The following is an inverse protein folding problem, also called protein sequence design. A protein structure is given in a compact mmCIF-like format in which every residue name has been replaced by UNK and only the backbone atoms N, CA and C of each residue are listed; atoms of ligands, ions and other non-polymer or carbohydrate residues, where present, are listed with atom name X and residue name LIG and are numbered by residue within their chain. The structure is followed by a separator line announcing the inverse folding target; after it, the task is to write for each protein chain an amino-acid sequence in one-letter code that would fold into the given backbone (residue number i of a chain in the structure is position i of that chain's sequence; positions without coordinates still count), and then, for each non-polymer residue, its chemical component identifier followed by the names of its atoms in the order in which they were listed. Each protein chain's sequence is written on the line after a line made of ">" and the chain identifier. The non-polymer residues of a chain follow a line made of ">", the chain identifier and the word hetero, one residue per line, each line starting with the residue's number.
data_IF_379860349459
#
_entry.id   IF_379860349459
#
_cell.length_a   1.000
_cell.length_b   1.000
_cell.length_c   1.000
_cell.angle_alpha   90.00
_cell.angle_beta   90.00
_cell.angle_gamma   90.00
#
_symmetry.space_group_name_H-M   'P 1'
#
loop_
_entity.id
_entity.type
_entity.pdbx_description
1 polymer ?
#
# COMPACT_ATOMS: atom_id res chain seq x y z
N UNK A 1 -14.78 -34.04 2.31
CA UNK A 1 -14.80 -32.58 2.51
C UNK A 1 -13.67 -32.00 3.55
N UNK A 2 -12.05 -31.64 3.46
CA UNK A 2 -11.38 -31.61 3.99
C UNK A 2 -11.03 -30.38 4.60
N UNK A 3 -11.65 -29.98 5.84
CA UNK A 3 -11.38 -28.40 6.40
C UNK A 3 -9.77 -28.59 6.87
N UNK A 4 -8.90 -27.67 7.05
CA UNK A 4 -8.06 -27.38 7.89
C UNK A 4 -8.33 -26.34 8.64
N UNK A 5 -8.26 -26.47 9.81
CA UNK A 5 -8.37 -25.25 11.08
C UNK A 5 -6.74 -25.17 11.20
N UNK A 6 -6.30 -23.66 11.27
CA UNK A 6 -4.69 -23.33 11.40
C UNK A 6 -4.88 -21.51 12.35
N UNK A 7 -3.87 -21.51 13.26
CA UNK A 7 -3.95 -20.31 13.62
C UNK A 7 -2.91 -19.27 12.99
N UNK A 8 -3.35 -17.96 12.61
CA UNK A 8 -1.85 -17.50 11.78
C UNK A 8 -2.80 -16.28 11.45
N UNK A 9 -1.87 -15.14 10.27
CA UNK A 9 -2.14 -13.80 10.11
C UNK A 9 -2.69 -13.81 8.81
N UNK A 10 -4.28 -13.07 9.06
CA UNK A 10 -4.71 -12.72 7.75
C UNK A 10 -4.69 -11.33 7.48
N UNK A 11 -3.88 -11.19 5.93
CA UNK A 11 -3.78 -9.67 5.58
C UNK A 11 -5.07 -9.52 4.29
N UNK A 12 -6.04 -8.78 4.61
CA UNK A 12 -7.46 -8.34 3.76
C UNK A 12 -6.47 -7.00 2.98
N UNK A 13 -7.16 -7.30 1.51
CA UNK A 13 -6.84 -5.95 0.75
C UNK A 13 -7.89 -5.79 0.01
N UNK A 14 -8.33 -4.40 0.00
CA UNK A 14 -9.48 -4.17 -1.20
C UNK A 14 -9.12 -2.75 -1.73
N UNK A 15 -9.07 -3.02 -3.28
CA UNK A 15 -9.31 -1.75 -4.51
C UNK A 15 -9.76 0.14 -4.10
N UNK A 16 -9.32 0.79 -3.87
CA UNK A 16 -9.78 1.96 -3.43
C UNK A 16 -10.21 2.75 -4.79
N UNK A 17 -11.83 3.01 -5.31
CA UNK A 17 -12.30 3.30 -5.64
C UNK A 17 -12.87 2.58 -7.39
N UNK A 18 -12.64 1.66 -6.91
CA UNK A 18 -12.84 0.28 -8.12
C UNK A 18 -14.61 0.34 -8.03
N UNK A 19 -15.30 0.52 -7.18
CA UNK A 19 -17.11 0.58 -7.62
C UNK A 19 -17.45 1.65 -7.93
N UNK A 20 -16.72 2.78 -8.28
CA UNK A 20 -17.17 4.12 -9.14
C UNK A 20 -16.39 3.94 -10.04
N UNK A 21 -15.85 3.37 -10.17
CA UNK A 21 -15.31 2.63 -11.74
C UNK A 21 -16.31 2.05 -12.86
N UNK A 22 -16.50 0.90 -12.14
CA UNK A 22 -17.42 -0.21 -12.68
C UNK A 22 -19.01 0.38 -13.09
N UNK A 23 -19.35 1.05 -11.60
CA UNK A 23 -20.75 1.85 -12.15
C UNK A 23 -20.55 3.01 -12.97
N UNK A 24 -19.61 3.19 -14.14
CA UNK A 24 -19.05 4.48 -14.97
C UNK A 24 -19.95 5.55 -14.09
N UNK A 25 -19.60 6.05 -12.80
CA UNK A 25 -19.27 7.29 -12.15
C UNK A 25 -17.53 8.21 -12.27
N UNK A 26 -17.33 7.47 -13.57
CA UNK A 26 -15.58 8.11 -13.35
C UNK A 26 -15.57 8.45 -15.30
N UNK A 27 -15.51 9.49 -15.24
CA UNK A 27 -15.29 10.13 -16.66
C UNK A 27 -13.75 9.65 -17.43
N UNK A 28 -13.42 8.90 -18.29
CA UNK A 28 -12.32 8.28 -18.40
C UNK A 28 -12.09 8.92 -19.91
N UNK A 29 -10.91 9.34 -20.41
CA UNK A 29 -10.29 10.01 -21.40
C UNK A 29 -9.39 8.43 -22.32
N UNK A 30 -9.54 9.15 -23.44
CA UNK A 30 -8.23 8.65 -24.34
C UNK A 30 -6.80 8.56 -23.24
N UNK A 31 -6.35 9.27 -23.02
CA UNK A 31 -5.12 9.48 -22.34
C UNK A 31 -5.26 8.07 -21.63
N UNK A 32 -6.21 8.33 -20.24
CA UNK A 32 -6.11 6.85 -19.51
C UNK A 32 -5.86 6.08 -20.03
N UNK A 33 -6.60 5.31 -21.31
CA UNK A 33 -6.28 4.01 -21.73
C UNK A 33 -4.55 4.01 -22.78
N UNK A 34 -4.42 5.06 -22.98
CA UNK A 34 -3.17 5.08 -23.35
C UNK A 34 -2.07 4.88 -22.32
N UNK A 35 -2.06 5.78 -21.37
CA UNK A 35 -1.15 5.14 -19.56
C UNK A 35 -1.03 4.04 -19.21
N UNK A 36 -2.52 3.64 -19.34
CA UNK A 36 -2.49 2.18 -18.94
C UNK A 36 -2.39 1.00 -19.80
N UNK A 37 -2.11 1.65 -21.11
CA UNK A 37 -1.67 0.40 -22.35
C UNK A 37 -2.98 -0.50 -22.18
N UNK A 38 -4.32 -0.19 -22.24
CA UNK A 38 -5.43 -0.77 -22.19
C UNK A 38 -5.68 -1.71 -23.76
N UNK A 39 -6.07 -1.11 -24.99
CA UNK A 39 -5.93 -1.29 -26.20
C UNK A 39 -4.93 -2.58 -26.54
N UNK A 40 -3.98 -3.09 -25.63
CA UNK A 40 -3.68 -4.63 -26.25
C UNK A 40 -4.77 -5.59 -26.17
N UNK A 41 -5.52 -5.71 -25.03
CA UNK A 41 -6.12 -6.34 -24.97
C UNK A 41 -7.63 -6.43 -25.02
N UNK A 42 -8.42 -5.53 -25.66
CA UNK A 42 -9.84 -4.68 -25.26
C UNK A 42 -10.40 -3.79 -26.73
N UNK A 43 -11.75 -4.51 -27.30
CA UNK A 43 -11.59 -3.90 -28.32
C UNK A 43 -12.71 -2.67 -28.52
N UNK A 44 -13.37 -2.12 -27.27
CA UNK A 44 -13.89 -1.00 -26.66
C UNK A 44 -13.07 0.02 -25.70
N UNK A 45 -13.64 1.47 -25.27
CA UNK A 45 -12.41 2.28 -24.29
C UNK A 45 -13.74 2.37 -23.60
N UNK A 46 -14.09 1.55 -22.67
CA UNK A 46 -15.00 1.73 -21.19
C UNK A 46 -14.36 1.54 -20.08
N UNK A 47 -15.47 1.96 -19.14
CA UNK A 47 -14.79 1.94 -17.29
C UNK A 47 -14.78 0.04 -17.29
N UNK A 48 -15.56 -0.58 -17.80
CA UNK A 48 -15.61 -2.17 -17.79
C UNK A 48 -14.13 -2.93 -18.45
N UNK A 49 -13.51 -2.08 -19.46
CA UNK A 49 -12.50 -2.55 -19.74
C UNK A 49 -11.07 -2.07 -19.43
N UNK A 50 -11.21 -0.84 -18.50
CA UNK A 50 -10.55 -0.63 -17.86
C UNK A 50 -10.28 -0.86 -16.56
N UNK A 51 -11.18 -1.21 -15.98
CA UNK A 51 -11.64 -2.10 -14.56
C UNK A 51 -10.83 -3.52 -14.53
N UNK A 52 -11.22 -4.12 -16.23
CA UNK A 52 -10.51 -5.29 -16.25
C UNK A 52 -9.47 -5.63 -16.65
N UNK A 53 -8.42 -4.52 -17.22
CA UNK A 53 -7.32 -4.29 -17.38
C UNK A 53 -6.30 -4.03 -16.05
N UNK A 54 -6.90 -2.95 -15.13
CA UNK A 54 -7.09 -2.95 -13.55
C UNK A 54 -6.77 -4.35 -12.83
N UNK A 55 -7.86 -5.14 -12.75
CA UNK A 55 -7.88 -6.48 -12.45
C UNK A 55 -6.77 -7.35 -12.27
N UNK A 56 -6.61 -7.43 -13.86
CA UNK A 56 -5.53 -8.34 -14.67
C UNK A 56 -3.99 -8.30 -13.89
N UNK A 57 -3.98 -6.79 -13.94
CA UNK A 57 -2.72 -6.26 -13.12
C UNK A 57 -2.56 -6.70 -11.55
N UNK A 58 -3.25 -6.94 -11.14
CA UNK A 58 -3.77 -6.64 -9.41
C UNK A 58 -3.37 -8.26 -9.48
N UNK A 59 -3.73 -9.01 -10.24
CA UNK A 59 -3.89 -10.70 -10.33
C UNK A 59 -2.69 -11.05 -10.47
N UNK A 60 -1.86 -10.42 -11.13
CA UNK A 60 -0.76 -10.72 -11.64
C UNK A 60 0.29 -9.96 -10.58
N UNK A 61 0.40 -8.95 -9.66
CA UNK A 61 0.56 -8.63 -8.45
C UNK A 61 0.72 -10.24 -7.30
N UNK A 62 -0.81 -10.28 -7.41
CA UNK A 62 -0.91 -11.46 -6.22
C UNK A 62 -0.26 -13.11 -6.21
N UNK A 63 0.16 -13.02 -7.89
CA UNK A 63 0.73 -14.38 -8.22
C UNK A 63 1.78 -14.36 -8.03
N UNK A 64 2.20 -13.34 -8.46
CA UNK A 64 3.77 -12.98 -8.32
C UNK A 64 4.51 -13.14 -6.89
N UNK A 65 3.26 -12.51 -5.97
CA UNK A 65 3.65 -12.79 -4.62
C UNK A 65 3.55 -13.78 -3.76
N UNK A 66 2.74 -14.67 -4.42
CA UNK A 66 2.85 -16.04 -3.87
C UNK A 66 3.95 -17.19 -4.47
N UNK A 67 4.01 -16.53 -5.66
CA UNK A 67 5.63 -17.22 -6.53
C UNK A 67 6.95 -16.89 -4.88
N UNK A 68 6.54 -15.25 -4.50
CA UNK A 68 7.88 -15.51 -4.19
C UNK A 68 7.89 -15.68 -2.16
N UNK A 69 6.32 -15.97 -1.94
CA UNK A 69 6.46 -16.50 -0.74
C UNK A 69 5.14 -17.55 -0.30
N UNK A 70 5.84 -19.15 -1.62
CA UNK A 70 4.83 -20.10 -1.41
C UNK A 70 4.10 -20.70 -0.46
N UNK A 71 4.57 -20.25 1.13
CA UNK A 71 3.78 -20.79 2.13
C UNK A 71 2.85 -19.66 2.31
N UNK A 72 2.07 -18.88 1.46
CA UNK A 72 1.23 -17.96 1.39
C UNK A 72 -0.15 -18.47 0.70
N UNK A 73 -1.18 -18.55 1.38
CA UNK A 73 -2.38 -18.98 0.75
C UNK A 73 -2.92 -17.49 0.42
N UNK A 74 -3.43 -17.56 -0.96
CA UNK A 74 -3.93 -16.20 -1.16
C UNK A 74 -5.79 -16.49 -2.03
N UNK A 75 -6.26 -15.65 -2.07
CA UNK A 75 -7.55 -15.66 -3.26
C UNK A 75 -7.62 -14.09 -3.54
N UNK A 76 -8.86 -14.00 -4.71
CA UNK A 76 -9.18 -12.89 -4.93
C UNK A 76 -10.81 -13.23 -4.97
N UNK A 77 -11.30 -12.27 -4.66
CA UNK A 77 -12.46 -11.78 -4.66
C UNK A 77 -12.86 -10.69 -5.42
N UNK A 78 -13.12 -10.56 -6.34
CA UNK A 78 -13.45 -9.57 -7.50
C UNK A 78 -11.98 -8.00 -7.27
N UNK A 79 -12.41 -7.03 -6.52
CA UNK A 79 -11.26 -6.20 -6.53
C UNK A 79 -10.22 -6.13 -4.59
N UNK A 80 -11.00 -7.32 -4.34
CA UNK A 80 -10.24 -7.44 -2.79
C UNK A 80 -9.81 -8.85 -3.07
N UNK A 81 -9.09 -8.96 -2.07
CA UNK A 81 -7.83 -10.17 -2.02
C UNK A 81 -8.05 -10.86 -0.35
N UNK A 82 -7.69 -11.55 0.09
CA UNK A 82 -7.67 -12.29 1.46
C UNK A 82 -6.48 -12.94 1.05
N UNK A 83 -5.09 -12.80 2.14
CA UNK A 83 -3.56 -13.13 2.07
C UNK A 83 -3.24 -13.97 3.40
N UNK A 84 -3.17 -14.66 3.69
CA UNK A 84 -3.35 -15.74 4.90
C UNK A 84 -2.56 -17.24 5.10
N UNK A 85 -1.28 -17.09 6.35
CA UNK A 85 -0.32 -18.26 6.58
C UNK A 85 -0.53 -18.13 7.68
N UNK A 86 -0.17 -19.72 8.60
CA UNK A 86 0.51 -19.68 10.18
C UNK A 86 1.87 -19.16 10.03
N UNK A 87 2.52 -19.22 8.72
CA UNK A 87 4.26 -18.30 8.38
C UNK A 87 3.63 -16.75 8.56
N UNK A 88 3.67 -16.33 9.74
CA UNK A 88 3.33 -14.57 10.07
C UNK A 88 4.17 -13.74 9.36
N UNK A 89 5.09 -13.96 9.15
CA UNK A 89 6.83 -12.79 8.52
C UNK A 89 6.48 -13.40 7.23
N UNK A 90 5.75 -14.35 6.48
CA UNK A 90 5.57 -13.81 5.14
C UNK A 90 4.11 -13.18 4.76
N UNK A 91 3.40 -13.43 5.46
CA UNK A 91 2.51 -12.52 5.39
C UNK A 91 2.20 -11.45 5.39
N UNK A 92 2.82 -10.83 6.63
CA UNK A 92 3.79 -9.29 6.57
C UNK A 92 4.85 -8.54 5.37
N UNK A 93 5.64 -9.93 5.02
CA UNK A 93 6.73 -9.47 3.49
C UNK A 93 5.65 -9.27 2.36
N UNK A 94 4.26 -10.11 2.39
CA UNK A 94 3.29 -10.24 0.89
C UNK A 94 2.41 -9.22 0.91
N UNK A 95 1.71 -8.61 2.37
CA UNK A 95 1.35 -7.23 2.41
C UNK A 95 2.13 -6.32 1.83
N UNK A 96 3.46 -5.73 2.32
CA UNK A 96 4.25 -4.86 2.01
C UNK A 96 4.63 -5.12 0.42
N UNK A 97 4.73 -6.39 -0.11
CA UNK A 97 4.86 -6.61 -1.76
C UNK A 97 4.11 -6.25 -2.15
N UNK A 98 2.55 -6.64 -1.61
CA UNK A 98 0.90 -6.22 -2.49
C UNK A 98 1.08 -4.79 -2.12
N UNK A 99 1.13 -3.72 -1.33
CA UNK A 99 0.67 -2.40 -1.23
C UNK A 99 2.15 -1.68 -2.14
N UNK A 100 2.89 -2.12 -1.99
CA UNK A 100 3.73 -1.25 -2.93
C UNK A 100 4.05 -1.64 -4.34
N UNK A 101 3.46 -2.87 -5.18
CA UNK A 101 3.80 -2.96 -6.34
C UNK A 101 1.94 -2.39 -6.98
N UNK A 102 1.05 -2.61 -6.04
CA UNK A 102 -0.26 -2.13 -6.72
C UNK A 102 0.24 -0.62 -6.58
N UNK A 103 0.61 0.33 -5.46
CA UNK A 103 0.82 1.55 -5.66
C UNK A 103 2.18 1.94 -6.78
N UNK A 104 2.62 1.57 -7.02
CA UNK A 104 4.34 1.58 -8.44
C UNK A 104 3.03 1.20 -9.54
N UNK A 105 2.26 0.54 -9.33
CA UNK A 105 1.85 0.24 -10.53
C UNK A 105 0.18 1.02 -11.11
N UNK A 106 -0.22 2.18 -9.82
CA UNK A 106 -1.34 3.29 -10.21
C UNK A 106 -2.40 2.47 -9.41
N UNK A 107 -2.37 1.59 -8.47
CA UNK A 107 -3.56 0.95 -8.08
C UNK A 107 -3.94 1.47 -7.02
N UNK A 108 -4.56 1.51 -6.09
CA UNK A 108 -4.77 2.42 -4.83
C UNK A 108 -5.53 1.25 -4.22
N UNK A 109 -4.73 1.02 -3.05
CA UNK A 109 -5.08 -0.44 -2.24
C UNK A 109 -4.98 -0.07 -0.79
N UNK A 110 -6.30 -0.09 0.58
CA UNK A 110 -6.39 -0.31 1.71
C UNK A 110 -6.43 -1.72 2.39
N UNK A 111 -6.15 -1.70 3.43
CA UNK A 111 -6.51 -3.32 4.35
C UNK A 111 -6.27 -3.00 5.64
N UNK A 112 -6.10 -4.75 5.99
CA UNK A 112 -6.20 -4.91 7.22
C UNK A 112 -5.37 -5.72 7.93
N UNK A 113 -5.06 -6.01 8.79
CA UNK A 113 -4.25 -7.18 9.33
C UNK A 113 -4.41 -7.49 10.53
N UNK A 114 -4.69 -9.28 10.56
CA UNK A 114 -5.37 -9.80 12.47
C UNK A 114 -4.93 -10.97 12.08
N UNK A 115 -4.50 -11.12 13.52
CA UNK A 115 -4.41 -12.64 14.05
C UNK A 115 -5.47 -13.38 14.40
N UNK A 116 -5.69 -14.80 14.20
CA UNK A 116 -6.45 -16.03 14.86
C UNK A 116 -6.57 -16.93 13.94
N UNK A 117 -8.29 -17.51 14.35
CA UNK A 117 -8.48 -19.03 13.79
C UNK A 117 -8.47 -18.75 12.70
N UNK A 118 -8.44 -19.36 11.62
CA UNK A 118 -8.86 -19.34 10.04
C UNK A 118 -9.22 -21.27 9.72
N UNK A 119 -10.04 -21.20 8.86
CA UNK A 119 -10.76 -22.64 8.29
C UNK A 119 -10.56 -22.01 7.06
N UNK A 120 -9.87 -23.31 6.69
CA UNK A 120 -10.11 -23.32 4.96
C UNK A 120 -10.53 -24.56 4.48
N UNK A 121 -11.13 -24.67 3.46
CA UNK A 121 -10.73 -25.64 2.46
C UNK A 121 -9.80 -25.95 1.76
N UNK A 122 -9.74 -27.68 1.20
CA UNK A 122 -8.75 -27.94 0.40
C UNK A 122 -9.82 -27.90 -1.28
N UNK A 123 -10.49 -27.45 -1.52
CA UNK A 123 -11.41 -27.04 -2.96
C UNK A 123 -11.84 -25.96 -3.81
N UNK A 124 -10.90 -26.32 -4.67
CA UNK A 124 -10.20 -25.00 -5.32
C UNK A 124 -11.36 -24.91 -6.73
N UNK A 125 -12.56 -25.96 -6.77
CA UNK A 125 -13.52 -25.69 -7.87
C UNK A 125 -14.62 -24.71 -7.54
N UNK A 126 -14.61 -24.02 -6.71
CA UNK A 126 -15.78 -23.10 -6.43
C UNK A 126 -14.80 -21.68 -6.23
N UNK A 127 -13.84 -21.22 -6.24
CA UNK A 127 -12.83 -20.57 -5.02
C UNK A 127 -12.75 -21.29 -3.71
N UNK A 128 -11.48 -21.28 -2.52
CA UNK A 128 -11.26 -21.69 -1.59
C UNK A 128 -11.98 -20.96 -0.77
N UNK A 129 -13.04 -21.96 0.19
CA UNK A 129 -13.55 -21.50 1.34
C UNK A 129 -12.19 -20.73 2.31
N UNK A 130 -13.08 -19.71 2.99
CA UNK A 130 -11.94 -19.08 3.94
C UNK A 130 -12.62 -18.50 5.25
N UNK A 131 -12.69 -18.85 6.46
CA UNK A 131 -13.67 -18.31 7.43
C UNK A 131 -12.89 -18.19 8.68
N UNK A 132 -13.31 -17.27 9.73
CA UNK A 132 -12.06 -17.17 10.90
C UNK A 132 -12.61 -15.51 11.63
N UNK A 133 -12.20 -15.81 13.30
CA UNK A 133 -12.12 -14.36 13.36
C UNK A 133 -11.27 -13.07 13.22
N UNK A 134 -9.83 -14.25 12.90
CA UNK A 134 -8.99 -13.12 11.42
C UNK A 134 -9.46 -12.50 10.78
N UNK A 135 -9.83 -13.29 9.87
CA UNK A 135 -10.75 -12.91 8.90
C UNK A 135 -11.55 -11.76 8.74
N UNK A 136 -12.60 -12.03 9.82
CA UNK A 136 -13.41 -11.20 9.56
C UNK A 136 -13.29 -9.71 10.53
N UNK A 137 -11.80 -9.75 11.40
CA UNK A 137 -10.83 -8.61 12.17
C UNK A 137 -9.97 -8.06 10.96
N UNK A 138 -9.67 -8.47 10.02
CA UNK A 138 -8.90 -8.13 8.86
C UNK A 138 -9.33 -7.19 8.17
N UNK A 139 -10.99 -7.62 7.43
CA UNK A 139 -11.90 -6.98 6.87
C UNK A 139 -12.28 -5.57 7.62
N UNK A 140 -12.62 -6.30 8.71
CA UNK A 140 -13.11 -4.40 10.37
C UNK A 140 -12.27 -3.80 9.93
N UNK A 141 -11.17 -4.07 10.19
CA UNK A 141 -9.38 -3.13 10.36
C UNK A 141 -9.77 -2.21 8.79
N UNK A 142 -9.82 -2.84 7.56
CA UNK A 142 -9.66 -2.37 6.32
C UNK A 142 -11.19 -1.41 6.45
N UNK A 143 -12.34 -2.02 6.79
CA UNK A 143 -13.83 -0.74 7.14
C UNK A 143 -13.58 0.04 7.86
N UNK A 144 -12.61 0.49 8.93
CA UNK A 144 -12.29 1.63 10.14
C UNK A 144 -12.34 2.62 9.57
N UNK A 145 -12.75 3.19 8.59
CA UNK A 145 -12.72 4.37 7.88
C UNK A 145 -11.62 5.51 7.55
N UNK A 146 -10.61 4.75 7.70
CA UNK A 146 -9.35 5.46 7.43
C UNK A 146 -8.93 5.80 5.91
N UNK A 147 -8.58 7.11 5.96
CA UNK A 147 -8.58 7.56 4.67
C UNK A 147 -6.97 7.06 3.39
N UNK A 148 -6.90 6.90 2.26
CA UNK A 148 -5.70 6.68 1.45
C UNK A 148 -5.23 5.23 1.53
N UNK A 149 -3.97 4.68 1.02
CA UNK A 149 -3.60 3.40 1.09
C UNK A 149 -2.93 3.24 2.18
N UNK A 150 -3.62 2.71 3.46
CA UNK A 150 -3.54 2.08 4.65
C UNK A 150 -3.68 0.38 4.93
N UNK A 151 -2.70 0.17 6.12
CA UNK A 151 -2.94 -0.97 6.54
C UNK A 151 -2.92 -0.76 8.05
N UNK A 152 -4.12 -1.13 8.15
CA UNK A 152 -4.13 -1.13 9.96
C UNK A 152 -4.35 -2.80 10.70
N UNK A 153 -4.13 -2.86 11.38
CA UNK A 153 -3.55 -3.71 12.22
C UNK A 153 -4.29 -4.03 13.77
N UNK A 154 -4.45 -5.13 14.07
CA UNK A 154 -4.58 -5.16 15.66
C UNK A 154 -3.57 -5.32 16.34
N UNK A 155 -3.89 -4.38 17.26
CA UNK A 155 -2.66 -4.26 18.46
C UNK A 155 -1.71 -5.29 19.03
N UNK A 156 -2.47 -6.70 18.79
CA UNK A 156 -1.57 -7.71 19.21
C UNK A 156 -1.02 -8.47 18.21
N UNK A 157 -1.36 -8.07 17.15
CA UNK A 157 0.03 -8.16 15.96
C UNK A 157 1.27 -8.05 16.32
N UNK A 158 1.96 -7.20 16.95
CA UNK A 158 3.42 -7.31 17.23
C UNK A 158 3.60 -8.38 18.18
N UNK A 159 3.04 -8.71 19.15
CA UNK A 159 2.93 -9.48 20.46
C UNK A 159 3.34 -11.21 19.22
N UNK A 160 2.40 -11.30 18.45
CA UNK A 160 2.35 -12.94 17.78
C UNK A 160 3.17 -12.29 17.06
N UNK A 161 3.67 -11.72 16.40
CA UNK A 161 5.21 -11.77 15.67
C UNK A 161 6.13 -11.90 16.51
N UNK A 162 6.16 -11.00 17.21
CA UNK A 162 7.40 -11.24 18.36
C UNK A 162 7.64 -12.83 19.13
N UNK A 163 6.74 -13.85 19.17
CA UNK A 163 6.73 -14.89 19.51
C UNK A 163 7.30 -15.95 18.73
N UNK A 164 6.52 -15.88 17.26
CA UNK A 164 7.01 -16.27 16.14
C UNK A 164 8.36 -15.67 15.41
N UNK A 165 9.27 -14.99 15.51
CA UNK A 165 10.13 -14.33 14.95
C UNK A 165 10.58 -12.56 15.20
N UNK A 166 11.05 -12.72 16.23
CA UNK A 166 11.26 -11.72 17.19
C UNK A 166 12.75 -11.05 16.53
N UNK A 167 13.74 -11.52 15.63
CA UNK A 167 14.66 -11.34 15.07
C UNK A 167 13.87 -9.96 13.39
N UNK A 168 13.09 -10.88 13.43
CA UNK A 168 12.10 -9.74 12.05
C UNK A 168 11.36 -9.26 12.23
N UNK A 169 10.68 -9.06 13.83
CA UNK A 169 9.79 -8.31 14.46
C UNK A 169 11.09 -7.05 14.88
N UNK A 170 12.05 -7.29 15.52
CA UNK A 170 12.63 -6.34 15.73
C UNK A 170 13.43 -4.87 14.88
N UNK A 171 13.40 -5.62 13.18
CA UNK A 171 13.97 -5.32 12.65
C UNK A 171 12.90 -4.09 11.50
N UNK A 172 11.69 -4.17 11.45
CA UNK A 172 10.46 -3.28 11.49
C UNK A 172 9.22 -3.04 11.97
N UNK A 173 9.60 -3.24 13.45
CA UNK A 173 8.66 -2.79 14.71
C UNK A 173 8.53 -1.03 14.73
N UNK A 174 9.90 -0.33 14.38
CA UNK A 174 9.14 0.97 14.27
C UNK A 174 8.25 1.40 13.47
N UNK A 175 8.07 0.91 12.46
CA UNK A 175 6.96 0.82 11.18
C UNK A 175 5.59 -0.05 11.69
N UNK A 176 5.47 -0.21 12.58
CA UNK A 176 4.59 -0.67 13.40
C UNK A 176 3.28 1.10 14.25
N UNK A 177 2.40 1.31 13.91
CA UNK A 177 2.99 2.91 15.12
C UNK A 177 1.43 2.81 15.54
N UNK A 178 1.06 3.25 16.09
CA UNK A 178 -0.59 4.05 16.61
C UNK A 178 -0.86 5.18 15.49
N UNK A 179 -2.10 4.27 15.21
CA UNK A 179 -3.01 5.34 14.27
C UNK A 179 -4.12 5.75 14.95
N UNK A 180 -4.90 7.08 15.56
CA UNK A 180 -6.04 7.86 15.90
C UNK A 180 -7.06 7.79 14.77
N UNK A 181 -7.76 7.27 14.78
CA UNK A 181 -8.94 7.64 13.53
C UNK A 181 -9.92 8.78 13.95
N UNK A 182 -9.69 9.89 12.95
CA UNK A 182 -10.37 11.25 13.35
C UNK A 182 -12.13 11.16 13.48
N UNK A 183 -12.56 9.74 13.05
CA UNK A 183 -13.61 9.62 12.48
C UNK A 183 -14.64 9.41 13.86
N UNK A 184 -13.67 8.55 14.83
CA UNK A 184 -14.52 8.00 16.05
C UNK A 184 -13.38 7.77 17.34
N UNK A 185 -12.48 8.53 16.82
CA UNK A 185 -10.93 8.57 18.14
C UNK A 185 -11.02 7.29 18.43
N UNK A 186 -11.29 6.03 17.78
CA UNK A 186 -10.37 4.81 17.68
C UNK A 186 -8.91 4.61 17.77
N UNK A 187 -7.94 4.24 18.19
CA UNK A 187 -6.27 3.82 18.34
C UNK A 187 -6.23 2.41 17.54
N UNK A 188 -6.05 2.69 16.79
CA UNK A 188 -5.53 1.15 15.42
C UNK A 188 -3.95 1.19 15.88
N UNK A 189 -3.44 0.16 15.74
CA UNK A 189 -2.10 0.35 15.14
C UNK A 189 -1.90 -0.02 13.38
N UNK A 190 -0.88 1.12 12.68
CA UNK A 190 -0.96 0.70 11.35
C UNK A 190 0.74 0.15 10.99
N UNK A 191 0.47 -0.51 9.82
CA UNK A 191 1.77 -1.00 9.14
C UNK A 191 2.02 0.41 8.35
N UNK A 192 3.14 1.26 8.70
CA UNK A 192 4.10 1.97 7.51
C UNK A 192 4.55 1.14 6.87
N UNK A 193 3.96 0.59 5.75
CA UNK A 193 4.78 -0.15 4.88
C UNK A 193 5.17 0.65 3.96
N UNK A 194 4.84 1.55 3.17
CA UNK A 194 5.52 2.64 2.43
C UNK A 194 6.51 3.33 2.96
N UNK A 195 7.30 2.79 4.01
CA UNK A 195 8.51 3.50 4.81
C UNK A 195 10.21 3.24 3.99
N UNK A 196 9.97 1.90 3.30
CA UNK A 196 10.77 1.44 2.99
C UNK A 196 10.67 0.45 1.42
N UNK A 197 10.78 0.25 0.50
CA UNK A 197 10.59 -0.67 -0.51
C UNK A 197 11.60 -1.67 0.21
N UNK A 198 12.44 -2.08 0.50
CA UNK A 198 13.21 -2.79 0.63
C UNK A 198 13.35 -4.15 2.46
N UNK A 199 12.74 -2.91 3.13
CA UNK A 199 13.04 -3.03 4.63
C UNK A 199 13.88 -3.49 5.06
N UNK A 200 14.41 -3.36 4.05
CA UNK A 200 16.75 -3.33 4.86
C UNK A 200 17.10 -2.49 5.21
N UNK A 201 18.56 -2.69 5.98
CA UNK A 201 19.32 -1.43 6.78
C UNK A 201 18.68 0.03 7.12
N UNK A 202 17.18 -0.67 7.83
CA UNK A 202 16.21 0.56 8.49
C UNK A 202 16.73 1.12 9.61
N UNK A 203 17.78 0.53 10.36
CA UNK A 203 19.09 1.18 11.23
C UNK A 203 19.91 1.99 11.33
N UNK A 204 20.51 2.17 9.78
CA UNK A 204 21.33 2.78 9.17
C UNK A 204 21.20 3.94 8.80
N UNK A 205 21.50 5.17 8.92
CA UNK A 205 21.93 6.27 8.43
C UNK A 205 21.49 6.23 6.86
N UNK A 206 22.65 5.72 6.43
CA UNK A 206 22.42 5.35 4.57
C UNK A 206 20.99 4.92 3.86
N UNK A 207 20.71 3.30 5.24
CA UNK A 207 19.20 2.80 4.33
C UNK A 207 18.47 3.34 5.16
N UNK A 208 17.97 4.41 6.03
CA UNK A 208 17.07 5.27 6.37
C UNK A 208 16.90 5.98 5.09
N UNK A 209 17.96 7.01 4.81
CA UNK A 209 17.81 8.20 3.61
C UNK A 209 17.42 7.49 2.31
N UNK A 210 17.91 6.16 2.26
CA UNK A 210 17.20 5.61 0.79
C UNK A 210 15.90 4.86 1.24
N UNK A 211 15.32 4.58 2.21
CA UNK A 211 14.13 4.34 2.63
C UNK A 211 13.43 5.58 2.38
N UNK A 212 13.85 6.57 2.77
CA UNK A 212 13.13 8.28 2.50
C UNK A 212 12.74 8.17 1.20
N UNK A 213 13.89 8.46 0.37
CA UNK A 213 13.68 8.95 -1.16
C UNK A 213 12.63 7.69 -1.56
N UNK A 214 12.75 6.98 -1.54
CA UNK A 214 11.58 5.95 -1.79
C UNK A 214 10.75 6.12 -1.16
N UNK A 215 10.01 6.14 -0.51
CA UNK A 215 9.10 6.76 0.78
C UNK A 215 8.28 8.20 -0.52
N UNK A 216 9.20 8.88 -0.12
CA UNK A 216 9.18 10.14 -1.41
C UNK A 216 8.83 10.28 -2.62
N UNK A 217 9.43 9.53 -3.25
CA UNK A 217 9.24 8.71 -4.88
C UNK A 217 8.05 8.33 -5.18
N UNK A 218 7.16 7.41 -4.20
CA UNK A 218 6.09 7.25 -4.05
C UNK A 218 5.26 8.33 -4.70
N UNK A 219 5.26 9.13 -3.14
CA UNK A 219 4.40 10.24 -2.75
C UNK A 219 4.44 11.51 -4.32
N UNK A 220 5.41 11.70 -4.78
CA UNK A 220 5.45 11.94 -6.13
C UNK A 220 4.85 11.27 -7.33
N UNK A 221 5.12 9.56 -7.00
CA UNK A 221 4.14 9.12 -7.89
C UNK A 221 2.75 9.55 -7.70
N UNK A 222 2.16 9.18 -6.46
CA UNK A 222 0.66 10.29 -6.11
C UNK A 222 0.26 11.50 -7.06
N UNK A 223 1.62 12.02 -6.79
CA UNK A 223 0.90 13.90 -6.66
C UNK A 223 0.85 14.04 -8.68
N UNK A 224 1.86 13.31 -9.19
CA UNK A 224 2.55 13.79 -10.87
C UNK A 224 2.00 12.46 -11.62
N UNK A 225 2.43 11.46 -11.02
CA UNK A 225 2.51 10.58 -12.43
C UNK A 225 0.65 10.31 -12.49
N UNK A 226 0.76 10.41 -14.31
CA UNK A 226 -0.83 10.19 -14.45
C UNK A 226 -1.88 8.96 -14.45
N UNK A 227 -1.19 7.97 -13.95
CA UNK A 227 -2.02 6.48 -14.30
C UNK A 227 -3.06 6.41 -12.79
N UNK A 228 -2.70 7.82 -11.70
CA UNK A 228 -4.20 7.86 -10.57
C UNK A 228 -4.71 8.93 -11.59
N UNK A 229 -4.87 9.39 -12.26
CA UNK A 229 -5.82 10.28 -12.89
C UNK A 229 -7.11 10.22 -13.22
N UNK A 230 -7.60 8.90 -13.09
CA UNK A 230 -8.79 8.44 -13.04
C UNK A 230 -9.50 8.15 -11.59
N UNK A 231 -8.39 8.04 -10.69
CA UNK A 231 -9.32 8.21 -9.16
C UNK A 231 -9.28 9.71 -8.71
N UNK A 232 -8.50 10.27 -9.11
CA UNK A 232 -8.57 11.78 -8.55
C UNK A 232 -9.59 12.98 -9.60
N UNK A 233 -10.15 11.99 -10.59
CA UNK A 233 -11.20 12.75 -10.75
C UNK A 233 -12.90 12.48 -10.17
N UNK A 234 -12.52 11.47 -9.36
CA UNK A 234 -14.03 11.58 -8.28
C UNK A 234 -13.44 11.96 -7.04
N UNK A 235 -14.82 12.58 -6.51
CA UNK A 235 -14.50 13.17 -4.80
C UNK A 235 -13.70 12.10 -4.34
N UNK A 236 -14.40 11.03 -4.06
CA UNK A 236 -13.85 9.80 -3.14
C UNK A 236 -12.28 9.39 -3.31
N UNK A 237 -11.97 9.28 -4.65
CA UNK A 237 -10.92 8.44 -5.08
C UNK A 237 -9.81 9.57 -5.08
N UNK A 238 -10.28 10.77 -5.25
CA UNK A 238 -9.30 12.06 -5.34
C UNK A 238 -8.82 12.33 -3.35
N UNK A 239 -9.54 12.13 -2.77
CA UNK A 239 -9.32 12.44 -1.10
C UNK A 239 -8.30 10.87 -0.46
N UNK A 240 -8.79 9.45 -1.48
CA UNK A 240 -8.21 8.94 -0.87
C UNK A 240 -6.39 8.90 -1.41
N UNK A 241 -6.02 9.59 -2.85
CA UNK A 241 -5.09 9.62 -3.61
C UNK A 241 -3.99 10.85 -2.72
N UNK A 242 -5.20 12.06 -2.30
CA UNK A 242 -3.92 13.10 -1.28
C UNK A 242 -3.79 12.20 0.00
N UNK A 243 -4.91 12.06 0.63
CA UNK A 243 -5.00 11.17 1.52
C UNK A 243 -3.07 10.43 1.80
N UNK A 244 -2.87 9.60 0.78
CA UNK A 244 -2.39 8.86 0.65
C UNK A 244 -0.84 9.72 -0.06
N UNK A 245 -0.78 10.62 -0.45
CA UNK A 245 0.50 11.59 -1.11
C UNK A 245 0.58 12.29 0.42
N UNK A 246 -0.14 12.65 1.42
CA UNK A 246 0.09 13.70 2.52
C UNK A 246 1.26 12.54 3.58
N UNK A 247 0.38 11.43 3.62
CA UNK A 247 1.12 10.36 4.65
C UNK A 247 2.69 10.08 4.08
N UNK A 248 2.58 9.52 2.85
CA UNK A 248 4.02 9.27 1.92
C UNK A 248 4.89 10.46 2.19
N UNK A 249 4.37 11.65 1.66
CA UNK A 249 5.24 12.82 1.82
C UNK A 249 5.61 13.63 3.46
N UNK A 250 4.71 12.92 4.30
CA UNK A 250 4.80 13.81 5.59
C UNK A 250 6.46 13.48 6.39
N UNK A 251 6.64 15.11 6.94
CA UNK A 251 7.85 14.91 7.62
C UNK A 251 7.54 14.42 9.22
N UNK A 252 7.81 13.03 9.39
CA UNK A 252 7.10 12.25 10.37
C UNK A 252 8.40 11.97 11.34
N UNK A 253 8.41 12.27 11.80
CA UNK A 253 9.76 12.39 12.96
C UNK A 253 9.44 10.92 13.89
N UNK A 254 8.54 10.03 13.64
CA UNK A 254 8.32 8.91 15.16
C UNK A 254 8.75 7.64 14.48
N UNK A 255 9.09 7.57 12.80
CA UNK A 255 9.78 6.23 12.59
C UNK A 255 11.01 6.98 12.05
N UNK A 256 11.39 7.68 11.07
CA UNK A 256 12.89 8.49 10.85
C UNK A 256 12.82 9.78 10.98
N UNK A 257 13.56 10.17 12.09
CA UNK A 257 13.85 11.41 12.65
C UNK A 257 14.01 12.48 11.10
N UNK A 258 13.72 12.78 10.43
CA UNK A 258 14.45 13.38 9.41
C UNK A 258 13.39 14.39 8.98
N UNK A 259 13.70 15.48 8.12
CA UNK A 259 13.62 16.83 8.10
C UNK A 259 13.52 16.96 6.14
N UNK A 260 13.05 17.47 5.47
CA UNK A 260 12.57 17.71 4.24
C UNK A 260 11.57 18.43 3.63
N UNK A 261 12.08 18.84 2.54
CA UNK A 261 10.67 20.09 2.29
C UNK A 261 9.81 19.90 0.75
N UNK A 262 9.22 18.25 1.05
CA UNK A 262 8.40 17.57 0.43
C UNK A 262 7.30 17.43 0.87
N UNK A 263 6.82 17.90 2.06
CA UNK A 263 5.85 17.94 2.88
C UNK A 263 4.75 18.20 1.72
N UNK A 264 3.81 17.84 1.20
CA UNK A 264 2.74 18.14 0.08
C UNK A 264 1.41 18.08 1.27
N UNK A 265 0.85 19.43 0.82
CA UNK A 265 -0.42 19.23 1.70
C UNK A 265 -1.71 19.12 0.61
N UNK A 266 -1.71 19.36 -0.90
CA UNK A 266 -2.82 19.44 -1.58
C UNK A 266 -2.14 19.01 -3.07
N UNK A 267 -2.97 18.22 -3.90
CA UNK A 267 -2.96 17.47 -4.82
C UNK A 267 -2.48 18.97 -5.80
N UNK A 268 -1.89 18.71 -7.28
CA UNK A 268 -1.76 19.39 -8.31
C UNK A 268 -2.92 19.15 -9.27
N UNK A 269 -2.60 20.39 -10.12
CA UNK A 269 -4.17 20.26 -11.42
C UNK A 269 -3.37 18.85 -12.28
N UNK A 270 -4.90 18.51 -12.51
CA UNK A 270 -4.48 17.24 -13.88
C UNK A 270 -3.35 17.40 -14.75
N UNK A 271 -3.50 18.59 -15.69
CA UNK A 271 -2.80 19.01 -16.41
C UNK A 271 -1.39 18.70 -16.18
N UNK A 272 -0.65 19.56 -14.87
CA UNK A 272 0.55 19.14 -14.46
C UNK A 272 0.82 17.45 -14.13
N UNK A 273 -0.21 16.81 -14.13
CA UNK A 273 0.21 15.46 -13.69
C UNK A 273 0.51 14.26 -14.92
N UNK A 274 1.96 14.31 -15.54
CA UNK A 274 2.36 13.62 -16.53
C UNK A 274 3.74 13.11 -15.97
N UNK A 275 4.41 11.84 -16.88
CA UNK A 275 5.31 11.37 -16.25
C UNK A 275 6.44 11.82 -16.15
N UNK A 276 6.65 13.01 -17.14
CA UNK A 276 7.60 13.77 -17.45
C UNK A 276 8.07 14.95 -16.06
N UNK A 277 6.71 15.38 -15.40
CA UNK A 277 6.65 15.84 -14.38
C UNK A 277 6.91 14.87 -13.34
N UNK A 278 6.94 14.15 -12.93
CA UNK A 278 7.44 12.97 -12.04
C UNK A 278 8.49 12.28 -12.18
N UNK A 279 9.28 12.50 -12.99
CA UNK A 279 10.46 11.72 -13.71
C UNK A 279 11.58 13.09 -13.23
N UNK A 280 10.81 14.36 -13.80
CA UNK A 280 12.05 15.59 -13.12
C UNK A 280 12.40 15.41 -11.48
N UNK A 281 10.56 15.35 -10.80
CA UNK A 281 10.95 15.38 -9.27
C UNK A 281 11.17 14.51 -8.86
N UNK A 282 11.14 13.16 -8.95
CA UNK A 282 11.91 11.82 -8.51
C UNK A 282 13.52 12.30 -8.69
N UNK A 283 14.08 12.55 -9.56
CA UNK A 283 15.60 12.95 -10.25
C UNK A 283 15.91 14.21 -8.52
N UNK A 284 14.80 15.30 -8.98
CA UNK A 284 14.82 16.15 -7.61
C UNK A 284 15.70 15.50 -6.31
N UNK A 285 14.35 14.66 -6.27
CA UNK A 285 14.37 13.72 -4.63
C UNK A 285 15.88 13.13 -4.36
N UNK A 286 16.00 12.46 -5.36
CA UNK A 286 17.33 11.87 -5.68
C UNK A 286 18.83 12.70 -5.18
N UNK A 287 18.82 13.92 -6.19
CA UNK A 287 19.86 14.43 -6.17
C UNK A 287 20.11 15.13 -4.88
N UNK A 288 18.84 15.56 -4.36
CA UNK A 288 18.61 16.46 -2.23
C UNK A 288 19.23 15.48 -1.21
N UNK A 289 18.92 13.83 -1.61
CA UNK A 289 19.45 13.04 -0.77
C UNK A 289 20.87 13.06 -1.01
N UNK A 290 21.84 13.04 -2.27
CA UNK A 290 23.27 13.38 -2.02
C UNK A 290 23.65 14.39 -1.31
N UNK A 291 23.12 15.57 -0.61
CA UNK A 291 23.35 16.09 0.32
C UNK A 291 23.14 16.39 1.58
N UNK A 292 22.44 15.49 2.14
CA UNK A 292 21.63 14.92 3.33
C UNK A 292 22.82 15.08 4.25
N UNK A 293 22.53 16.02 5.79
CA UNK A 293 23.42 16.16 6.48
C UNK A 293 22.67 15.50 7.48
N UNK A 294 23.35 15.23 8.74
CA UNK A 294 22.76 14.55 10.21
C UNK A 294 23.56 15.93 11.49
N UNK A 295 22.26 16.47 12.26
CA UNK A 295 22.32 17.10 13.15
C UNK A 295 23.04 16.47 14.29
N UNK A 296 23.24 17.55 15.10
CA UNK A 296 23.27 16.51 16.81
C UNK A 296 22.54 16.45 17.41
N UNK A 297 21.36 15.90 16.81
CA UNK A 297 20.34 15.66 18.04
C UNK A 297 20.09 14.17 16.73
N UNK A 298 20.69 13.91 15.92
CA UNK A 298 20.78 12.40 14.92
C UNK A 298 19.87 12.78 13.92
N UNK A 299 18.85 14.41 13.62
CA UNK A 299 18.42 14.56 12.76
C UNK A 299 19.00 14.27 11.21
N UNK A 300 17.92 13.91 10.48
CA UNK A 300 18.62 13.86 8.93
C UNK A 300 18.19 14.77 8.61
N UNK A 301 18.64 15.75 7.59
CA UNK A 301 17.93 16.88 6.93
C UNK A 301 18.24 17.12 5.12
N UNK A 302 17.23 16.63 4.56
CA UNK A 302 17.57 17.22 3.00
C UNK A 302 17.40 18.48 2.84
N UNK A 303 18.25 19.19 2.19
CA UNK A 303 19.08 20.33 1.67
C UNK A 303 17.89 20.93 1.55
N UNK A 304 17.05 22.77 2.07
CA UNK A 304 16.44 23.14 1.13
C UNK A 304 17.10 23.46 -0.23
N UNK A 305 16.15 23.61 -1.75
CA UNK A 305 16.44 24.09 -3.01
C UNK A 305 16.74 25.39 -2.68
N UNK A 306 18.17 25.88 -3.31
CA UNK A 306 18.52 27.15 -3.16
C UNK A 306 17.23 27.59 -3.99
#
# INVERSE_FOLDING_TARGET
>A
MDLKNLKGFVFYVDMLGFTALTQDKIQLTKDDFNIWQVSKYFQTLGNQEFAANILILFRKILTDCQNKYPKVNSTQLSDCAFVWSENMKDVILSCHTIMWDCLQNGILCRGGIAYGDIIEDNNTNLGQMLLGNAVSKAVKLEQAGAKGCRVLMDQEVPAFLHDYDSSFLSKIYQLFQPFENPLDYQIYDEFKWYYSQSLKDLNTTKGIVQATVERLCLAAKLQYHPRFNWNVRSQEGNIHAKSSMRFTSANEQNVFNIEHTFDWKEMVDLKTRTATNYNRIAKKIQGEALSCTTDKEGCIKFPPVP
#
